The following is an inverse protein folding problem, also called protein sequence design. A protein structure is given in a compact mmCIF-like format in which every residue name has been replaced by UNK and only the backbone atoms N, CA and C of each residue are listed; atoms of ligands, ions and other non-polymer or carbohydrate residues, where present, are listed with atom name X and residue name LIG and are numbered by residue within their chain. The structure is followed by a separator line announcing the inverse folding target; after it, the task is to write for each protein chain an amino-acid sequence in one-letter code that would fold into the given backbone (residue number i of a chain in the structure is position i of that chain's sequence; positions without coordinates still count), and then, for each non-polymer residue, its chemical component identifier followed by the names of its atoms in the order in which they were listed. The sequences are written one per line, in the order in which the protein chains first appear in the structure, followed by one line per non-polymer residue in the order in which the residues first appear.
data_IF_303360395892
#
_entry.id   IF_303360395892
#
_cell.length_a   1.000
_cell.length_b   1.000
_cell.length_c   1.000
_cell.angle_alpha   90.00
_cell.angle_beta   90.00
_cell.angle_gamma   90.00
#
_symmetry.space_group_name_H-M   'P 1'
#
loop_
_entity.id
_entity.type
_entity.pdbx_description
1 polymer ?
#
# COMPACT_ATOMS: atom_id res chain seq x y z
N UNK A 1 -0.94 -4.31 -29.23
CA UNK A 1 -1.18 -5.50 -28.38
C UNK A 1 -2.90 -5.53 -28.28
N UNK A 2 -3.33 -6.80 -28.25
CA UNK A 2 -4.33 -7.15 -27.65
C UNK A 2 -4.58 -6.37 -26.76
N UNK A 3 -6.28 -6.18 -26.36
CA UNK A 3 -6.59 -5.63 -25.22
C UNK A 3 -6.00 -6.78 -24.03
N UNK A 4 -5.33 -6.30 -23.03
CA UNK A 4 -5.18 -7.45 -21.84
C UNK A 4 -6.87 -7.58 -21.32
N UNK A 5 -7.24 -8.69 -20.85
CA UNK A 5 -8.22 -8.80 -19.94
C UNK A 5 -7.89 -7.90 -18.40
N UNK A 6 -9.23 -7.25 -18.35
CA UNK A 6 -9.25 -6.56 -17.03
C UNK A 6 -8.80 -7.57 -15.90
N UNK A 7 -7.84 -7.07 -14.86
CA UNK A 7 -7.80 -7.55 -13.48
C UNK A 7 -8.15 -6.13 -12.60
N UNK A 8 -8.62 -6.62 -11.31
CA UNK A 8 -8.54 -5.68 -10.19
C UNK A 8 -7.24 -5.85 -9.28
N UNK A 9 -7.00 -4.89 -8.88
CA UNK A 9 -6.03 -4.93 -7.66
C UNK A 9 -6.42 -4.11 -6.08
N UNK A 10 -6.49 -5.30 -5.35
CA UNK A 10 -6.98 -4.60 -4.02
C UNK A 10 -5.61 -4.65 -3.07
N UNK A 11 -5.78 -3.79 -2.22
CA UNK A 11 -4.82 -2.91 -1.61
C UNK A 11 -5.73 -3.34 0.15
N UNK A 12 -4.79 -3.33 1.27
CA UNK A 12 -4.96 -3.60 2.88
C UNK A 12 -4.01 -2.92 2.88
N UNK A 13 -4.06 -1.94 4.09
CA UNK A 13 -3.74 -0.88 5.02
C UNK A 13 -3.44 -1.30 6.37
N UNK A 14 -2.27 -1.56 7.25
CA UNK A 14 -2.52 -1.25 8.41
C UNK A 14 -1.85 0.00 9.10
N UNK A 15 -2.27 1.01 9.69
CA UNK A 15 -1.88 1.89 9.95
C UNK A 15 -1.85 2.39 11.57
N UNK A 16 -0.62 4.00 12.31
CA UNK A 16 -0.85 3.76 13.38
C UNK A 16 -2.63 4.83 13.61
N UNK A 17 -2.74 4.87 13.02
CA UNK A 17 -4.28 5.53 13.29
C UNK A 17 -4.54 5.85 11.96
N UNK A 18 -5.87 7.43 12.26
CA UNK A 18 -6.35 7.60 10.97
C UNK A 18 -5.99 8.88 10.28
N UNK A 19 -5.25 9.37 10.77
CA UNK A 19 -4.39 11.00 10.66
C UNK A 19 -3.16 11.14 9.42
N UNK A 20 -3.53 10.91 8.36
CA UNK A 20 -2.50 11.13 7.23
C UNK A 20 -1.26 11.97 7.56
N UNK A 21 -1.46 13.01 8.16
CA UNK A 21 -0.31 13.97 8.52
C UNK A 21 0.75 13.61 9.32
N UNK A 22 0.19 13.01 10.52
CA UNK A 22 0.97 12.59 11.79
C UNK A 22 0.92 10.70 11.96
N UNK A 23 0.28 10.02 11.35
CA UNK A 23 0.37 8.54 11.90
C UNK A 23 0.56 7.93 10.21
N UNK A 24 1.05 7.04 10.10
CA UNK A 24 2.31 6.25 9.23
C UNK A 24 1.69 4.46 9.25
N UNK A 25 2.01 3.69 8.08
CA UNK A 25 1.83 2.47 7.40
C UNK A 25 2.44 1.75 8.00
N UNK A 26 2.11 0.70 8.81
CA UNK A 26 3.04 -0.41 9.54
C UNK A 26 2.76 -1.99 8.94
N UNK A 27 1.67 -2.02 7.99
CA UNK A 27 1.20 -3.01 6.92
C UNK A 27 1.38 -2.76 5.82
N UNK A 28 1.57 -3.57 4.69
CA UNK A 28 0.41 -3.38 3.54
C UNK A 28 0.25 -5.18 3.06
N UNK A 29 -0.56 -4.78 2.47
CA UNK A 29 -0.65 -6.32 1.27
C UNK A 29 -1.96 -6.23 -0.24
N UNK A 30 -1.02 -7.04 -1.15
CA UNK A 30 -1.51 -6.17 -2.39
C UNK A 30 -2.18 -7.77 -2.90
N UNK A 31 -3.23 -8.18 -3.59
CA UNK A 31 -4.16 -9.16 -4.16
C UNK A 31 -3.74 -8.80 -5.89
N UNK A 32 -3.75 -9.18 -6.56
CA UNK A 32 -4.04 -8.94 -8.10
C UNK A 32 -5.01 -10.39 -8.17
N UNK A 33 -6.13 -9.94 -9.13
CA UNK A 33 -6.94 -10.62 -9.54
C UNK A 33 -7.55 -11.18 -10.73
N UNK A 34 -8.62 -11.79 -11.37
CA UNK A 34 -8.98 -11.94 -12.67
C UNK A 34 -10.43 -10.96 -12.45
N UNK A 35 -11.60 -11.03 -13.21
CA UNK A 35 -12.86 -10.33 -13.08
C UNK A 35 -13.91 -11.05 -12.30
N UNK A 36 -13.07 -13.02 -11.98
CA UNK A 36 -14.03 -13.63 -11.64
C UNK A 36 -13.38 -14.03 -10.17
N UNK A 37 -12.82 -12.72 -9.33
CA UNK A 37 -11.97 -12.75 -8.31
C UNK A 37 -11.19 -14.16 -8.00
N UNK A 38 -10.71 -14.58 -9.31
CA UNK A 38 -9.15 -15.96 -8.95
C UNK A 38 -8.34 -14.97 -8.78
N UNK A 39 -7.45 -15.02 -7.84
CA UNK A 39 -6.24 -15.12 -7.94
C UNK A 39 -5.03 -14.92 -9.07
N UNK A 40 -4.31 -14.14 -9.19
CA UNK A 40 -3.41 -14.84 -10.56
C UNK A 40 -1.82 -14.42 -10.35
N UNK A 41 -1.69 -14.24 -8.75
CA UNK A 41 -0.39 -14.45 -8.39
C UNK A 41 -0.29 -14.61 -6.81
N UNK A 42 0.82 -15.12 -6.13
CA UNK A 42 0.30 -14.58 -4.93
C UNK A 42 0.70 -13.41 -4.31
N UNK A 43 -0.27 -13.33 -3.55
CA UNK A 43 -0.25 -12.03 -2.82
C UNK A 43 1.40 -11.42 -2.49
N UNK A 44 1.58 -10.59 -2.45
CA UNK A 44 2.65 -9.19 -1.46
C UNK A 44 1.79 -9.09 -0.40
N UNK A 45 2.47 -9.42 0.74
CA UNK A 45 2.78 -9.05 2.31
C UNK A 45 3.93 -7.89 2.18
N UNK A 46 3.58 -6.61 3.39
CA UNK A 46 4.79 -6.37 3.36
C UNK A 46 4.39 -5.79 5.41
N UNK A 47 5.49 -6.31 6.19
CA UNK A 47 5.55 -5.23 7.10
C UNK A 47 6.68 -4.25 7.18
N UNK A 48 6.14 -3.29 7.34
CA UNK A 48 7.05 -1.77 7.33
C UNK A 48 7.60 -1.20 8.71
N UNK A 49 8.85 -1.10 8.84
CA UNK A 49 9.44 -0.48 9.77
C UNK A 49 8.74 0.94 10.38
N UNK A 50 8.88 1.41 11.26
CA UNK A 50 8.45 2.33 12.13
C UNK A 50 9.00 2.61 13.30
N UNK A 51 10.13 4.17 13.38
CA UNK A 51 10.53 4.11 15.01
C UNK A 51 9.57 4.38 16.00
N UNK A 52 10.32 3.79 17.10
CA UNK A 52 9.32 3.84 18.19
C UNK A 52 8.34 5.03 18.31
N UNK A 53 8.92 6.36 18.22
CA UNK A 53 8.47 7.36 18.61
C UNK A 53 6.95 8.19 17.42
N UNK A 54 7.09 7.02 16.62
CA UNK A 54 5.76 7.21 15.76
C UNK A 54 5.19 5.91 16.48
N UNK A 55 5.34 4.73 17.09
CA UNK A 55 4.67 3.99 17.31
C UNK A 55 3.61 4.17 18.60
N UNK A 56 4.67 4.90 19.49
CA UNK A 56 4.42 5.68 20.64
C UNK A 56 3.16 7.19 20.79
N UNK A 57 2.55 7.14 19.55
CA UNK A 57 1.82 8.06 19.29
C UNK A 57 0.43 7.35 18.89
N UNK A 58 0.15 6.10 18.94
CA UNK A 58 -1.00 5.39 18.33
C UNK A 58 -1.57 5.62 19.62
N UNK A 59 -3.06 5.64 18.95
CA UNK A 59 -4.18 5.75 21.04
C UNK A 59 -4.19 4.42 21.09
N UNK A 60 -4.87 4.30 22.50
CA UNK A 60 -4.54 2.62 23.20
C UNK A 60 -5.51 1.88 22.73
N UNK A 61 -6.78 2.11 21.69
CA UNK A 61 -7.09 1.20 20.68
C UNK A 61 -5.95 0.70 19.82
N UNK A 62 -5.85 1.21 18.96
CA UNK A 62 -4.68 1.11 17.80
C UNK A 62 -4.18 0.26 18.38
N UNK A 63 -3.35 0.11 19.02
CA UNK A 63 -1.70 -0.12 20.07
C UNK A 63 -2.43 -1.48 20.17
N UNK A 64 -3.57 -1.99 21.02
CA UNK A 64 -3.59 -3.09 21.62
C UNK A 64 -3.99 -4.11 20.90
N UNK A 65 -4.88 -2.92 19.37
CA UNK A 65 -5.46 -3.78 18.76
C UNK A 65 -3.90 -4.93 18.03
N UNK A 66 -2.48 -3.86 17.15
CA UNK A 66 -1.44 -4.00 16.83
C UNK A 66 -0.52 -4.39 17.94
N UNK A 67 -1.12 -4.84 19.21
CA UNK A 67 -0.29 -5.68 19.98
C UNK A 67 -0.95 -7.10 19.83
N UNK A 68 -1.68 -7.06 20.43
CA UNK A 68 -2.74 -8.38 20.11
C UNK A 68 -2.39 -9.51 18.63
N UNK A 69 -2.67 -8.44 17.39
CA UNK A 69 -2.36 -8.91 16.25
C UNK A 69 -0.90 -9.87 16.18
N UNK A 70 0.39 -9.57 17.20
CA UNK A 70 1.66 -9.16 17.09
C UNK A 70 1.88 -8.61 16.26
N UNK A 71 1.23 -7.57 15.50
CA UNK A 71 2.01 -6.55 14.04
C UNK A 71 2.94 -5.73 15.00
N UNK A 72 3.02 -5.39 15.94
CA UNK A 72 4.61 -4.53 16.45
C UNK A 72 5.39 -5.49 16.72
N UNK A 73 5.35 -6.73 17.30
CA UNK A 73 6.45 -7.30 17.10
C UNK A 73 6.93 -7.32 15.87
N UNK A 74 6.52 -7.72 14.90
CA UNK A 74 6.63 -7.90 13.15
C UNK A 74 7.34 -6.66 12.56
N UNK A 75 6.76 -5.22 13.19
CA UNK A 75 7.26 -3.98 12.83
C UNK A 75 8.61 -3.48 13.21
N UNK A 76 8.57 -3.74 14.67
CA UNK A 76 9.94 -3.61 14.71
C UNK A 76 11.66 -4.20 14.27
N UNK A 77 10.72 -5.67 14.08
CA UNK A 77 12.13 -6.70 13.29
C UNK A 77 11.86 -6.33 11.89
N UNK A 78 10.79 -5.73 11.82
CA UNK A 78 10.94 -5.39 9.73
C UNK A 78 12.12 -4.42 9.21
N UNK A 79 12.56 -5.00 8.22
CA UNK A 79 14.04 -4.02 7.97
C UNK A 79 13.41 -3.28 6.36
N UNK A 80 12.38 -3.44 6.14
CA UNK A 80 11.41 -2.75 5.36
C UNK A 80 11.39 -1.38 5.58
N UNK A 81 11.56 -0.57 4.98
CA UNK A 81 10.86 1.06 5.28
C UNK A 81 9.98 1.48 3.98
N UNK A 82 9.14 2.08 4.50
CA UNK A 82 8.56 2.76 3.44
C UNK A 82 8.97 2.95 1.91
N UNK A 83 9.76 3.90 1.69
CA UNK A 83 10.32 3.84 0.27
C UNK A 83 10.71 2.29 -0.27
N UNK A 84 10.89 1.77 0.09
CA UNK A 84 11.06 0.23 -0.13
C UNK A 84 9.65 -0.64 -0.05
N UNK A 85 8.95 -0.39 0.59
CA UNK A 85 7.42 -0.89 0.51
C UNK A 85 6.99 -0.46 -0.92
N UNK A 86 7.02 1.00 -0.79
CA UNK A 86 6.39 1.12 -2.28
C UNK A 86 7.29 0.48 -3.46
N UNK A 87 8.39 0.63 -3.46
CA UNK A 87 9.22 0.21 -4.59
C UNK A 87 8.69 -1.59 -4.84
N UNK A 88 8.74 -2.57 -4.03
CA UNK A 88 8.04 -3.65 -3.81
C UNK A 88 6.65 -3.83 -4.54
N UNK A 89 5.84 -2.75 -3.97
CA UNK A 89 4.61 -2.45 -4.60
C UNK A 89 4.22 -2.11 -5.85
N UNK A 90 4.96 -1.19 -6.28
CA UNK A 90 5.24 -0.85 -7.74
C UNK A 90 5.37 -2.08 -8.52
N UNK A 91 6.82 -2.73 -8.02
CA UNK A 91 7.22 -3.72 -9.15
C UNK A 91 6.51 -5.27 -9.04
N UNK A 92 5.56 -5.35 -8.15
CA UNK A 92 4.64 -6.14 -8.10
C UNK A 92 3.25 -6.09 -8.85
N UNK A 93 2.66 -4.52 -8.94
CA UNK A 93 1.70 -3.97 -9.79
C UNK A 93 2.10 -4.05 -11.15
N UNK A 94 3.35 -3.77 -11.11
CA UNK A 94 3.75 -3.54 -13.04
C UNK A 94 3.71 -4.89 -13.48
N UNK A 95 4.55 -6.36 -12.57
CA UNK A 95 4.30 -6.99 -13.21
C UNK A 95 2.88 -7.96 -13.32
N UNK A 96 2.08 -7.83 -12.55
CA UNK A 96 0.63 -8.72 -12.28
C UNK A 96 -0.67 -7.50 -12.84
N UNK A 97 -0.40 -6.13 -12.86
CA UNK A 97 -1.55 -5.26 -13.62
C UNK A 97 -1.18 -4.09 -14.56
N UNK A 98 -1.09 -5.03 -15.99
CA UNK A 98 -0.37 -4.55 -17.00
C UNK A 98 -0.77 -2.93 -17.55
N UNK A 99 -1.62 -2.57 -17.05
CA UNK A 99 -1.98 -0.76 -17.27
C UNK A 99 -1.47 0.03 -16.59
N UNK A 100 -0.63 -0.72 -15.50
CA UNK A 100 0.26 0.18 -14.41
C UNK A 100 1.57 0.63 -15.39
N UNK A 101 1.47 -0.09 -17.03
CA UNK A 101 2.37 0.82 -17.39
C UNK A 101 3.23 2.18 -17.58
N UNK A 102 4.78 2.65 -17.39
CA UNK A 102 5.35 3.28 -17.28
C UNK A 102 4.99 4.35 -18.32
N UNK A 103 3.95 4.41 -19.80
CA UNK A 103 3.97 5.07 -20.72
C UNK A 103 3.01 5.96 -19.74
N UNK A 104 2.35 6.05 -19.14
CA UNK A 104 1.25 7.29 -18.74
C UNK A 104 1.90 8.06 -17.73
N UNK A 105 3.45 7.43 -17.54
CA UNK A 105 4.32 8.71 -16.63
C UNK A 105 4.43 9.93 -17.65
N UNK A 106 4.36 9.86 -19.25
CA UNK A 106 4.66 10.78 -19.75
C UNK A 106 3.34 12.13 -20.19
N UNK A 107 2.71 11.35 -19.86
CA UNK A 107 1.52 12.32 -20.48
C UNK A 107 0.71 13.33 -19.49
N UNK A 108 1.19 13.41 -18.02
CA UNK A 108 0.68 14.48 -17.22
C UNK A 108 2.25 14.98 -16.51
N UNK A 109 1.86 15.97 -16.33
CA UNK A 109 3.35 16.55 -15.49
C UNK A 109 2.58 16.42 -14.13
N UNK A 110 3.46 15.21 -13.33
CA UNK A 110 3.17 15.12 -12.14
C UNK A 110 4.39 15.28 -11.15
N UNK A 111 4.21 16.17 -10.34
CA UNK A 111 5.75 16.55 -9.25
C UNK A 111 5.95 15.13 -8.81
N UNK A 112 7.01 15.30 -8.41
CA UNK A 112 7.18 14.22 -7.29
C UNK A 112 7.08 14.83 -6.26
N UNK A 113 6.88 13.76 -5.39
CA UNK A 113 6.93 13.06 -3.59
C UNK A 113 5.69 13.66 -3.08
N UNK A 114 4.25 13.84 -3.15
CA UNK A 114 3.33 13.46 -2.66
C UNK A 114 2.04 13.46 -3.19
N UNK A 115 2.09 12.12 -4.22
CA UNK A 115 0.76 12.13 -4.86
C UNK A 115 -0.28 10.82 -4.68
N UNK A 116 0.97 9.62 -4.73
CA UNK A 116 0.51 8.28 -4.48
C UNK A 116 -0.50 8.04 -2.86
N UNK A 117 -0.35 8.60 -2.05
CA UNK A 117 -1.25 8.36 -1.10
C UNK A 117 -2.93 9.39 -0.89
N UNK A 118 -2.33 10.50 -1.66
CA UNK A 118 -3.87 11.20 -2.07
C UNK A 118 -4.62 10.96 -2.36
N UNK A 119 -4.38 9.69 -3.66
CA UNK A 119 -5.28 9.73 -4.55
C UNK A 119 -6.04 8.19 -4.72
N UNK A 120 -5.38 7.13 -3.70
CA UNK A 120 -6.21 6.32 -3.32
C UNK A 120 -7.31 6.55 -2.50
N UNK A 121 -7.24 7.51 -1.71
CA UNK A 121 -8.53 7.56 -0.81
C UNK A 121 -9.31 9.11 -1.47
N UNK A 122 -9.16 9.48 -2.45
CA UNK A 122 -10.46 10.77 -3.04
C UNK A 122 -10.73 10.31 -4.21
N UNK A 123 -10.82 8.75 -5.10
CA UNK A 123 -10.78 8.85 -6.43
C UNK A 123 -12.39 8.63 -6.21
N UNK A 124 -13.29 9.02 -5.33
CA UNK A 124 -14.83 8.93 -5.62
C UNK A 124 -15.78 9.87 -5.80
N UNK A 125 -15.51 10.99 -5.06
CA UNK A 125 -16.32 11.89 -5.39
C UNK A 125 -15.46 13.24 -6.38
N UNK A 126 -15.64 13.08 -7.50
CA UNK A 126 -16.14 13.78 -8.43
C UNK A 126 -16.43 13.90 -9.71
N UNK A 127 -18.01 13.92 -9.94
CA UNK A 127 -18.59 13.88 -10.99
C UNK A 127 -18.26 13.03 -12.19
#
# INVERSE_FOLDING_TARGET
MPPTKPVLAWLDLEMTGLDPDTCAIVQMAIIVTDTELRPLAQPLELTIWQPESVLERMVPFVRQMHEKSGLLAQVRQSEVDVAEAEQEAMRYLVAHAPWFSLKDRQSAQFPLLTGIINRLLLGSIES
#
